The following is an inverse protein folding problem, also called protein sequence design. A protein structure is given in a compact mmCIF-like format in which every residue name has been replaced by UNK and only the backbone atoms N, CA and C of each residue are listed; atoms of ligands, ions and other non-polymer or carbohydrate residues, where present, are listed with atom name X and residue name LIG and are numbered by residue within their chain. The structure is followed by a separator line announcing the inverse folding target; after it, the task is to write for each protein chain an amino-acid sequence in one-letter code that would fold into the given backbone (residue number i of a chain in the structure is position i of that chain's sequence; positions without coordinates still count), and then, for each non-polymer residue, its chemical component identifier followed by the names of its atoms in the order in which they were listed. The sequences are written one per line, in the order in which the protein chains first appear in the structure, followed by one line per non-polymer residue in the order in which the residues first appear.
data_IF_283479922952
#
_entry.id   IF_283479922952
#
_cell.length_a   1.000
_cell.length_b   1.000
_cell.length_c   1.000
_cell.angle_alpha   90.00
_cell.angle_beta   90.00
_cell.angle_gamma   90.00
#
_symmetry.space_group_name_H-M   'P 1'
#
loop_
_entity.id
_entity.type
_entity.pdbx_description
1 polymer ?
#
# COMPACT_ATOMS: atom_id res chain seq x y z
N UNK A 1 1.46 20.97 -47.82
CA UNK A 1 1.11 20.55 -46.29
C UNK A 1 1.12 19.52 -45.63
N UNK A 2 1.08 18.00 -45.67
CA UNK A 2 0.56 17.56 -45.35
C UNK A 2 1.60 17.35 -43.46
N UNK A 3 -0.07 16.74 -43.20
CA UNK A 3 0.17 16.93 -41.59
C UNK A 3 0.76 15.34 -40.89
N UNK A 4 1.36 15.47 -40.06
CA UNK A 4 2.43 14.22 -39.33
C UNK A 4 1.22 13.81 -39.25
N UNK A 5 1.60 12.26 -39.45
CA UNK A 5 1.17 11.24 -38.83
C UNK A 5 1.13 10.89 -37.53
N UNK A 6 0.22 10.27 -36.35
CA UNK A 6 0.42 10.20 -35.30
C UNK A 6 1.98 9.94 -34.75
N UNK A 7 2.02 8.48 -35.32
CA UNK A 7 3.55 8.06 -35.02
C UNK A 7 4.64 8.90 -35.42
N UNK A 8 4.65 9.78 -36.95
CA UNK A 8 5.47 10.40 -36.74
C UNK A 8 5.95 11.73 -35.89
N UNK A 9 4.41 12.61 -35.04
CA UNK A 9 4.54 13.52 -34.45
C UNK A 9 5.00 12.76 -33.03
N UNK A 10 4.82 11.48 -32.09
CA UNK A 10 5.53 10.81 -31.31
C UNK A 10 7.18 10.66 -31.67
N UNK A 11 7.55 10.36 -33.03
CA UNK A 11 8.81 10.16 -32.79
C UNK A 11 9.49 11.53 -32.86
N UNK A 12 9.00 12.80 -33.29
CA UNK A 12 9.29 13.88 -33.41
C UNK A 12 9.38 14.22 -31.98
N UNK A 13 8.57 13.94 -30.96
CA UNK A 13 8.24 14.29 -29.51
C UNK A 13 9.72 13.73 -28.82
N UNK A 14 9.75 12.56 -28.99
CA UNK A 14 10.50 11.82 -28.33
C UNK A 14 12.48 12.07 -29.16
N UNK A 15 12.64 12.78 -30.09
CA UNK A 15 14.04 13.81 -30.75
C UNK A 15 13.60 14.73 -30.41
N UNK A 16 12.79 15.45 -29.77
CA UNK A 16 12.81 17.07 -29.17
C UNK A 16 13.30 16.22 -27.25
N UNK A 17 12.59 15.71 -27.07
CA UNK A 17 13.08 15.09 -25.78
C UNK A 17 14.17 14.21 -25.33
N UNK A 18 15.06 13.97 -26.54
CA UNK A 18 16.30 13.49 -26.41
C UNK A 18 17.25 14.40 -26.74
N UNK A 19 17.02 15.53 -27.87
CA UNK A 19 18.44 16.68 -27.47
C UNK A 19 17.64 17.74 -26.69
N UNK A 20 17.29 17.49 -26.33
CA UNK A 20 16.77 18.59 -24.34
C UNK A 20 17.68 17.69 -23.78
N UNK A 21 17.97 16.24 -23.52
CA UNK A 21 18.57 15.69 -22.67
C UNK A 21 20.13 15.73 -23.45
N UNK A 22 20.30 16.34 -24.35
CA UNK A 22 21.84 16.83 -24.65
C UNK A 22 22.01 18.12 -24.32
N UNK A 23 21.32 18.67 -23.39
CA UNK A 23 21.62 20.01 -22.79
C UNK A 23 22.79 20.46 -21.89
N UNK A 24 24.03 21.46 -22.05
CA UNK A 24 24.85 21.26 -20.82
C UNK A 24 24.54 21.09 -19.15
N UNK A 25 25.36 19.85 -18.56
CA UNK A 25 25.48 20.01 -17.27
C UNK A 25 24.90 21.21 -16.64
N UNK A 26 24.84 22.10 -16.28
CA UNK A 26 24.44 23.26 -16.08
C UNK A 26 23.04 23.39 -16.17
N UNK A 27 22.60 23.31 -17.46
CA UNK A 27 20.86 23.62 -17.77
C UNK A 27 20.15 22.48 -17.09
N UNK A 28 20.63 20.70 -17.35
CA UNK A 28 20.42 20.06 -16.96
C UNK A 28 19.75 20.07 -15.12
N UNK A 29 20.93 20.47 -14.51
CA UNK A 29 20.83 20.84 -12.99
C UNK A 29 20.07 21.97 -12.38
N UNK A 30 20.18 23.19 -13.32
CA UNK A 30 19.00 23.98 -13.21
C UNK A 30 18.12 23.59 -12.89
N UNK A 31 17.31 23.11 -14.36
CA UNK A 31 16.27 22.13 -14.25
C UNK A 31 15.75 21.40 -13.60
N UNK A 32 16.37 20.26 -13.23
CA UNK A 32 16.53 19.31 -11.94
C UNK A 32 15.87 20.11 -10.64
N UNK A 33 16.91 21.62 -9.95
CA UNK A 33 16.77 22.59 -8.93
C UNK A 33 15.32 22.90 -9.28
N UNK A 34 15.24 23.17 -10.31
CA UNK A 34 13.85 23.93 -10.49
C UNK A 34 12.13 23.07 -10.41
N UNK A 35 12.94 21.93 -10.63
CA UNK A 35 11.57 20.74 -10.80
C UNK A 35 11.77 20.22 -9.38
N UNK A 36 12.51 20.21 -8.85
CA UNK A 36 12.78 19.73 -7.53
C UNK A 36 11.89 21.06 -6.50
N UNK A 37 12.48 22.02 -6.65
CA UNK A 37 12.02 23.42 -6.10
C UNK A 37 10.39 23.69 -5.57
N UNK A 38 9.72 23.33 -7.50
CA UNK A 38 8.59 23.26 -7.35
C UNK A 38 7.86 22.04 -7.27
N UNK A 39 8.86 21.01 -6.96
CA UNK A 39 7.98 19.38 -6.42
C UNK A 39 7.92 19.77 -4.87
N UNK A 40 8.86 20.99 -4.34
CA UNK A 40 9.12 21.27 -2.66
C UNK A 40 7.80 22.28 -2.68
N UNK A 41 7.91 22.73 -3.49
CA UNK A 41 6.45 24.03 -3.06
C UNK A 41 5.11 23.62 -3.00
N UNK A 42 5.05 22.42 -3.66
CA UNK A 42 3.85 21.35 -4.28
C UNK A 42 3.61 20.26 -3.46
N UNK A 43 4.90 20.23 -2.27
CA UNK A 43 4.46 19.68 -0.72
C UNK A 43 3.35 19.73 0.07
N UNK A 44 2.03 19.20 -0.42
CA UNK A 44 0.86 19.06 0.76
C UNK A 44 1.38 18.75 1.99
N UNK A 45 1.11 19.27 2.82
CA UNK A 45 1.24 19.19 4.33
C UNK A 45 0.98 17.40 4.44
N UNK A 46 1.54 17.61 5.38
CA UNK A 46 1.45 16.22 5.87
C UNK A 46 -0.52 15.86 6.56
N UNK A 47 -0.89 17.16 7.19
CA UNK A 47 -2.40 17.60 7.04
C UNK A 47 -2.97 17.06 5.85
N UNK A 48 -2.61 18.07 4.71
CA UNK A 48 -4.09 17.41 3.44
C UNK A 48 -3.02 16.39 2.69
N UNK A 49 -1.74 15.48 3.00
CA UNK A 49 -1.68 13.99 2.65
C UNK A 49 -2.80 13.17 3.54
N UNK A 50 -3.11 13.47 4.65
CA UNK A 50 -3.88 13.06 5.56
C UNK A 50 -5.56 13.30 5.17
N UNK A 51 -5.88 13.96 4.95
CA UNK A 51 -7.10 14.61 4.05
C UNK A 51 -7.43 13.98 2.80
N UNK A 52 -6.22 13.10 2.03
CA UNK A 52 -6.19 12.54 0.57
C UNK A 52 -6.32 10.82 1.30
N UNK A 53 -6.01 10.53 2.20
CA UNK A 53 -5.42 9.12 2.53
C UNK A 53 -7.30 8.65 3.05
N UNK A 54 -7.93 9.45 4.03
CA UNK A 54 -8.95 9.46 4.43
C UNK A 54 -9.94 9.44 3.34
N UNK A 55 -9.77 10.07 2.54
CA UNK A 55 -11.15 10.11 1.49
C UNK A 55 -10.93 8.78 0.94
N UNK A 56 -9.80 8.14 0.29
CA UNK A 56 -9.22 7.05 -0.46
C UNK A 56 -9.83 5.90 0.58
N UNK A 57 -9.63 5.96 1.82
CA UNK A 57 -10.53 4.82 2.82
C UNK A 57 -11.97 4.87 3.09
N UNK A 58 -12.55 6.25 3.20
CA UNK A 58 -13.81 6.34 2.82
C UNK A 58 -14.34 5.31 1.55
N UNK A 59 -13.67 5.96 0.74
CA UNK A 59 -14.31 5.61 -0.92
C UNK A 59 -14.05 4.21 -0.66
N UNK A 60 -13.13 3.19 0.26
CA UNK A 60 -13.13 1.18 0.45
C UNK A 60 -14.31 0.79 1.38
N UNK A 61 -14.83 2.09 2.06
CA UNK A 61 -15.83 1.94 2.61
C UNK A 61 -15.69 1.57 4.14
N UNK A 62 -14.40 2.26 4.95
CA UNK A 62 -13.57 2.53 5.97
C UNK A 62 -14.15 3.77 6.54
N UNK A 63 -14.95 3.46 8.15
CA UNK A 63 -15.38 5.48 8.60
C UNK A 63 -13.72 5.50 9.10
N UNK A 64 -13.51 6.53 8.59
CA UNK A 64 -12.02 7.48 8.66
C UNK A 64 -12.39 8.96 9.03
N UNK A 65 -11.58 9.05 9.93
CA UNK A 65 -11.50 10.62 10.50
C UNK A 65 -10.29 11.40 10.91
N UNK A 66 -9.20 11.44 10.73
CA UNK A 66 -8.09 11.51 10.99
C UNK A 66 -7.77 12.57 11.92
N UNK A 67 -8.37 13.33 12.11
CA UNK A 67 -8.77 14.54 13.01
C UNK A 67 -9.64 13.89 14.44
N UNK A 68 -10.94 13.38 14.28
CA UNK A 68 -11.63 13.29 15.30
C UNK A 68 -11.46 11.93 15.43
N UNK A 69 -11.53 10.69 14.58
CA UNK A 69 -11.28 9.31 14.99
C UNK A 69 -9.82 8.69 15.47
N UNK A 70 -9.13 9.77 16.52
CA UNK A 70 -8.02 9.31 16.87
C UNK A 70 -7.80 8.93 18.15
N UNK A 71 -6.80 8.01 18.27
CA UNK A 71 -6.71 7.02 19.59
C UNK A 71 -6.93 8.08 20.67
N UNK A 72 -6.67 9.08 21.24
CA UNK A 72 -6.15 10.31 22.05
C UNK A 72 -7.53 11.04 22.07
N UNK A 73 -8.59 10.94 21.07
CA UNK A 73 -9.85 11.21 21.31
C UNK A 73 -11.10 10.30 21.71
N UNK A 74 -10.56 9.37 22.22
CA UNK A 74 -10.97 8.12 23.06
C UNK A 74 -11.33 7.65 21.84
N UNK A 75 -11.17 7.53 20.89
CA UNK A 75 -12.04 6.47 18.97
C UNK A 75 -11.21 4.97 19.38
N UNK A 76 -12.05 4.65 19.88
CA UNK A 76 -11.92 2.69 20.13
C UNK A 76 -12.56 1.94 18.83
N UNK A 77 -12.43 0.77 18.99
CA UNK A 77 -13.21 -0.09 17.88
C UNK A 77 -14.57 -0.60 18.50
N UNK A 78 -15.53 -1.05 17.34
CA UNK A 78 -16.71 -1.01 18.19
C UNK A 78 -17.69 -1.99 17.14
N UNK A 79 -17.93 -2.89 17.74
CA UNK A 79 -19.58 -4.10 16.60
C UNK A 79 -19.66 -3.21 15.62
N UNK A 80 -19.76 -4.38 14.91
CA UNK A 80 -20.77 -3.95 13.91
C UNK A 80 -20.06 -2.87 13.00
N UNK A 81 -18.90 -1.99 12.89
CA UNK A 81 -17.97 -0.51 12.55
C UNK A 81 -17.17 -1.38 11.81
N UNK A 82 -16.32 -0.43 10.51
CA UNK A 82 -15.13 -0.90 10.20
C UNK A 82 -14.62 1.09 9.84
N UNK A 83 -13.93 0.62 10.98
CA UNK A 83 -13.24 2.08 11.67
C UNK A 83 -11.39 1.84 10.78
N UNK A 84 -10.80 2.90 10.67
CA UNK A 84 -9.75 3.17 10.52
C UNK A 84 -9.27 4.13 11.49
N UNK A 85 -8.79 4.21 12.63
CA UNK A 85 -8.08 4.64 14.18
C UNK A 85 -7.13 5.10 13.78
N UNK A 86 -6.90 6.46 13.99
CA UNK A 86 -5.46 7.34 13.80
C UNK A 86 -4.63 7.37 15.28
N UNK A 87 -3.56 7.36 14.93
CA UNK A 87 -2.21 7.41 16.28
C UNK A 87 -2.19 6.35 17.03
N UNK A 88 -2.76 5.13 16.43
CA UNK A 88 -3.03 4.34 17.34
C UNK A 88 -1.38 3.46 18.25
N UNK A 89 -1.41 3.48 19.12
CA UNK A 89 -0.12 2.96 20.19
C UNK A 89 0.08 1.85 20.04
N UNK A 90 1.42 1.87 19.35
CA UNK A 90 2.29 0.66 19.59
C UNK A 90 3.69 0.54 20.41
N UNK A 91 4.37 -0.52 20.93
CA UNK A 91 5.45 -0.39 21.25
C UNK A 91 6.44 0.80 21.00
N UNK A 92 6.70 0.36 19.34
CA UNK A 92 7.19 1.88 18.71
C UNK A 92 6.91 2.72 18.71
N UNK A 93 5.84 3.45 18.61
CA UNK A 93 5.32 4.59 18.79
C UNK A 93 3.99 4.67 17.77
N UNK A 94 3.44 5.57 17.60
CA UNK A 94 1.93 5.90 17.23
C UNK A 94 2.04 5.10 15.54
N UNK A 95 1.05 4.59 15.51
CA UNK A 95 0.97 4.02 14.16
C UNK A 95 0.08 4.86 13.54
N UNK A 96 0.30 5.59 12.60
CA UNK A 96 -0.80 6.72 11.36
C UNK A 96 -2.25 5.97 11.57
N UNK A 97 -2.37 4.61 11.12
CA UNK A 97 -3.61 4.23 10.96
C UNK A 97 -3.75 2.65 11.36
N UNK A 98 -4.74 1.95 12.50
CA UNK A 98 -5.06 0.78 12.79
C UNK A 98 -6.35 0.66 12.11
N UNK A 99 -6.92 -0.65 11.47
CA UNK A 99 -8.14 -1.00 10.45
C UNK A 99 -8.67 -1.84 10.91
N UNK A 100 -9.56 -1.40 11.94
CA UNK A 100 -10.22 -2.52 12.79
C UNK A 100 -11.68 -2.91 11.92
N UNK A 101 -12.04 -4.27 11.82
CA UNK A 101 -13.15 -4.88 11.59
C UNK A 101 -14.06 -5.23 13.15
N UNK A 102 -15.02 -4.53 13.24
CA UNK A 102 -15.76 -5.05 14.64
C UNK A 102 -14.70 -4.38 15.92
N UNK A 103 -14.23 -5.63 16.40
CA UNK A 103 -13.38 -5.22 17.66
C UNK A 103 -11.91 -5.92 16.97
N UNK A 104 -11.94 -6.50 15.85
CA UNK A 104 -10.65 -7.02 15.51
C UNK A 104 -9.75 -5.79 14.31
N UNK A 105 -8.25 -5.65 15.18
CA UNK A 105 -7.28 -5.31 14.60
C UNK A 105 -7.00 -6.41 13.27
N UNK A 106 -7.37 -5.52 12.36
CA UNK A 106 -6.79 -6.44 10.65
C UNK A 106 -5.51 -5.77 10.09
N UNK A 107 -5.31 -4.65 10.04
CA UNK A 107 -3.86 -3.77 9.18
C UNK A 107 -3.63 -2.50 10.44
N UNK A 108 -2.19 -2.54 9.62
CA UNK A 108 -1.64 -1.44 10.32
C UNK A 108 -1.19 -0.38 8.89
N UNK A 109 -1.33 0.88 9.22
CA UNK A 109 -1.63 1.72 7.90
C UNK A 109 -0.14 2.70 8.51
N UNK A 110 0.74 3.00 7.58
CA UNK A 110 1.61 4.27 7.66
C UNK A 110 1.65 5.41 6.41
N UNK A 111 1.15 6.47 6.99
CA UNK A 111 1.32 7.67 5.74
C UNK A 111 2.87 8.10 5.71
N UNK A 112 3.05 8.73 4.90
CA UNK A 112 3.64 9.38 4.38
C UNK A 112 3.69 10.29 3.38
N UNK A 113 4.13 11.47 3.69
CA UNK A 113 4.00 13.17 2.50
C UNK A 113 4.29 12.54 0.72
N UNK A 114 3.91 13.24 0.47
CA UNK A 114 3.79 12.61 -1.26
C UNK A 114 4.81 12.31 -2.03
N UNK A 115 5.93 13.21 -1.37
CA UNK A 115 7.02 12.97 -2.39
C UNK A 115 7.87 12.12 -1.72
N UNK A 116 7.78 11.26 -1.09
CA UNK A 116 8.75 9.83 -0.20
C UNK A 116 8.28 8.62 -1.08
N UNK A 117 9.50 7.91 -0.52
CA UNK A 117 8.84 6.90 -1.22
C UNK A 117 8.49 5.64 -0.12
N UNK A 118 7.30 4.65 -0.88
CA UNK A 118 6.27 4.28 0.08
C UNK A 118 6.99 2.92 0.18
N UNK A 119 7.52 2.20 -1.09
CA UNK A 119 7.84 0.82 -0.55
C UNK A 119 9.12 0.59 0.31
N UNK A 120 9.76 1.57 0.62
CA UNK A 120 10.62 1.84 1.79
C UNK A 120 10.13 2.25 3.36
N UNK A 121 9.55 2.15 3.08
CA UNK A 121 8.13 2.66 4.35
C UNK A 121 7.76 1.82 4.50
N UNK A 122 7.33 0.79 4.30
CA UNK A 122 6.65 -0.51 4.25
C UNK A 122 7.03 -1.08 6.01
N UNK A 123 8.38 -1.09 5.97
CA UNK A 123 9.47 -1.79 7.05
C UNK A 123 8.71 -1.04 8.26
N UNK A 124 8.39 0.68 8.55
CA UNK A 124 7.93 1.03 9.67
C UNK A 124 5.85 0.33 10.10
N UNK A 125 5.37 -0.21 9.28
CA UNK A 125 4.30 -0.80 9.39
C UNK A 125 4.51 -2.11 9.75
N UNK A 126 5.55 -2.72 9.25
CA UNK A 126 6.00 -3.88 10.16
C UNK A 126 6.84 -3.91 11.52
N UNK A 127 7.11 -3.10 11.71
CA UNK A 127 7.87 -2.61 12.84
C UNK A 127 6.36 -2.42 14.37
N UNK A 128 5.30 -1.52 13.81
CA UNK A 128 4.09 -1.58 14.09
C UNK A 128 3.57 -2.41 14.61
N UNK A 129 3.38 -3.52 13.26
CA UNK A 129 2.60 -4.78 13.68
C UNK A 129 3.53 -5.92 14.40
N UNK A 130 5.05 -5.86 14.48
CA UNK A 130 5.59 -6.39 15.66
C UNK A 130 5.35 -5.63 17.00
N UNK A 131 5.15 -5.08 17.24
CA UNK A 131 5.09 -4.08 18.42
C UNK A 131 3.13 -3.79 18.89
N UNK A 132 2.07 -4.28 18.07
CA UNK A 132 1.15 -4.18 18.32
C UNK A 132 0.74 -5.16 19.93
N UNK A 133 -0.23 -5.04 20.53
CA UNK A 133 -0.50 -5.78 21.85
C UNK A 133 -2.17 -5.91 21.55
N UNK A 134 -2.70 -6.99 21.27
CA UNK A 134 -4.25 -6.87 21.55
C UNK A 134 -4.64 -7.06 23.17
N UNK A 135 -5.59 -5.69 23.32
CA UNK A 135 -6.13 -5.48 24.51
C UNK A 135 -7.46 -6.06 24.91
N UNK A 136 -7.75 -6.04 26.14
CA UNK A 136 -9.15 -7.22 26.40
C UNK A 136 -10.17 -6.77 25.89
N UNK A 137 -10.23 -5.52 25.41
CA UNK A 137 -11.71 -5.40 24.72
C UNK A 137 -11.79 -5.29 23.11
N UNK A 138 -10.62 -5.79 22.78
CA UNK A 138 -10.11 -6.27 21.09
C UNK A 138 -10.85 -7.62 20.79
N UNK A 139 -10.62 -8.41 19.79
CA UNK A 139 -10.59 -9.68 19.48
C UNK A 139 -9.27 -9.94 18.53
N UNK A 140 -8.40 -10.58 19.20
CA UNK A 140 -7.69 -11.26 18.23
C UNK A 140 -8.20 -11.74 16.74
N UNK A 141 -6.86 -11.12 15.48
CA UNK A 141 -7.75 -11.39 14.01
C UNK A 141 -7.08 -12.68 14.26
N UNK A 142 -6.96 -12.94 14.75
CA UNK A 142 -5.69 -14.74 14.59
C UNK A 142 -4.56 -14.41 14.46
N UNK A 143 -3.76 -15.68 14.14
CA UNK A 143 -2.20 -15.50 14.53
C UNK A 143 -1.27 -15.79 15.69
N UNK A 144 -0.95 -15.39 15.73
CA UNK A 144 0.16 -14.84 15.71
C UNK A 144 0.98 -15.37 14.19
N UNK A 145 1.05 -14.52 13.54
CA UNK A 145 2.08 -14.95 12.27
C UNK A 145 3.93 -14.85 12.10
N UNK A 146 4.21 -15.34 12.55
CA UNK A 146 5.82 -14.99 13.04
C UNK A 146 5.71 -13.99 14.02
N UNK A 147 6.63 -13.07 13.99
CA UNK A 147 6.26 -12.27 14.70
C UNK A 147 5.58 -10.55 14.81
N UNK A 148 4.72 -11.06 13.71
CA UNK A 148 3.53 -10.36 13.28
C UNK A 148 1.94 -10.58 13.92
N UNK A 149 1.78 -9.39 14.82
CA UNK A 149 0.33 -9.37 15.40
C UNK A 149 -0.85 -8.90 14.97
N UNK A 150 -0.40 -8.00 14.07
CA UNK A 150 -1.53 -7.60 12.80
C UNK A 150 -1.33 -8.56 11.58
N UNK A 151 -2.06 -9.33 10.48
CA UNK A 151 -1.53 -9.70 9.45
C UNK A 151 -1.37 -8.76 8.10
N UNK A 152 -2.27 -7.41 8.23
CA UNK A 152 -2.49 -7.16 6.80
C UNK A 152 -1.36 -5.57 6.90
N UNK A 153 -0.44 -5.05 6.11
CA UNK A 153 0.59 -3.63 6.38
C UNK A 153 0.54 -3.17 5.34
N UNK A 154 0.23 -1.60 5.42
CA UNK A 154 -0.17 -0.95 4.18
C UNK A 154 0.86 0.22 4.38
N UNK A 155 1.73 1.00 3.60
CA UNK A 155 2.71 1.95 3.57
C UNK A 155 1.50 2.63 2.66
N UNK A 156 1.33 3.98 2.42
CA UNK A 156 1.24 5.19 1.06
C UNK A 156 1.72 6.64 1.76
N UNK A 157 1.28 7.17 0.79
CA UNK A 157 1.33 8.79 0.56
C UNK A 157 0.42 9.41 -0.17
N UNK A 158 -0.88 8.56 -0.40
CA UNK A 158 -2.06 9.39 -1.39
C UNK A 158 -1.96 9.16 -2.64
N UNK A 159 -0.79 8.99 -3.26
CA UNK A 159 -0.72 9.08 -4.39
C UNK A 159 -1.09 7.98 -5.57
N UNK A 160 -2.32 8.18 -6.88
CA UNK A 160 -2.92 7.23 -7.21
C UNK A 160 -1.89 5.58 -7.86
N UNK A 161 -2.26 5.15 -8.30
CA UNK A 161 -1.76 3.93 -8.79
C UNK A 161 -1.30 4.29 -10.03
N UNK A 162 0.37 3.86 -10.61
CA UNK A 162 0.84 4.50 -11.69
C UNK A 162 1.51 3.09 -12.16
N UNK A 163 0.25 2.81 -13.61
CA UNK A 163 0.68 1.53 -14.40
C UNK A 163 2.35 1.47 -14.81
N UNK A 164 2.63 2.47 -15.09
CA UNK A 164 4.29 2.27 -15.67
C UNK A 164 5.12 2.42 -14.39
N UNK A 165 4.92 3.08 -13.68
CA UNK A 165 5.73 3.22 -12.58
C UNK A 165 5.57 2.72 -10.90
N UNK A 166 4.91 1.50 -11.07
CA UNK A 166 4.35 0.62 -10.30
C UNK A 166 5.15 0.94 -8.70
N UNK A 167 5.96 1.36 -8.63
CA UNK A 167 7.22 1.33 -7.56
C UNK A 167 7.15 2.92 -6.45
N UNK A 168 6.51 3.67 -7.85
CA UNK A 168 6.11 5.03 -7.16
C UNK A 168 4.04 4.96 -7.35
N UNK A 169 3.64 4.31 -6.83
CA UNK A 169 2.50 3.98 -6.48
C UNK A 169 2.11 4.66 -5.34
N UNK A 170 0.79 4.91 -4.97
CA UNK A 170 0.68 5.25 -3.25
C UNK A 170 0.05 4.42 -2.27
N UNK A 171 0.44 3.22 -3.11
CA UNK A 171 -0.67 1.91 -1.89
C UNK A 171 0.56 1.19 -1.74
N UNK A 172 1.26 0.94 -0.96
CA UNK A 172 1.77 -0.65 -0.59
C UNK A 172 1.38 -1.51 0.02
N UNK A 173 1.16 -2.60 -0.08
CA UNK A 173 0.82 -3.76 0.86
C UNK A 173 1.63 -5.41 0.91
N UNK A 174 1.65 -5.73 2.03
CA UNK A 174 2.28 -7.02 2.70
C UNK A 174 1.39 -7.66 3.46
N UNK A 175 1.31 -9.16 2.98
CA UNK A 175 0.43 -9.97 3.65
C UNK A 175 1.45 -10.73 4.86
N UNK A 176 1.49 -10.63 6.67
CA UNK A 176 2.26 -11.11 7.08
C UNK A 176 2.06 -12.51 7.40
N UNK A 177 1.13 -12.92 6.78
CA UNK A 177 0.15 -13.86 7.02
C UNK A 177 1.32 -15.13 5.50
N UNK A 178 1.59 -14.80 4.58
CA UNK A 178 2.38 -14.92 3.33
C UNK A 178 3.94 -14.52 3.61
N UNK A 179 4.51 -14.53 4.51
CA UNK A 179 5.65 -13.56 4.31
C UNK A 179 6.79 -14.17 3.60
N UNK A 180 6.81 -14.93 2.73
CA UNK A 180 7.66 -15.15 1.54
C UNK A 180 7.15 -14.40 0.24
N UNK A 181 5.72 -14.00 0.29
CA UNK A 181 5.49 -13.23 -1.11
C UNK A 181 5.65 -11.65 -0.85
N UNK A 182 6.69 -11.37 -1.77
CA UNK A 182 7.22 -9.93 -1.62
C UNK A 182 5.99 -8.85 -1.68
N UNK A 183 6.06 -7.46 -1.30
CA UNK A 183 5.27 -6.55 -0.98
C UNK A 183 4.98 -5.68 -2.82
N UNK A 184 3.80 -5.55 -2.69
CA UNK A 184 3.07 -5.39 -3.88
C UNK A 184 1.97 -3.59 -3.71
N UNK A 185 2.61 -3.28 -4.79
CA UNK A 185 1.35 -1.50 -4.96
C UNK A 185 -0.08 -1.98 -5.39
N UNK A 186 -0.53 -1.79 -4.90
CA UNK A 186 -2.14 -1.52 -4.79
C UNK A 186 -2.94 -0.77 -5.72
N UNK A 187 -3.77 -0.70 -6.78
CA UNK A 187 -4.79 0.09 -7.70
C UNK A 187 -5.47 0.78 -6.77
N UNK A 188 -5.90 0.08 -5.03
CA UNK A 188 -6.97 0.75 -4.64
C UNK A 188 -7.19 0.18 -3.50
N UNK A 189 -6.98 0.53 -2.39
CA UNK A 189 -7.51 0.23 -0.92
C UNK A 189 -7.98 -1.07 -0.88
N UNK A 190 -7.89 -2.18 -0.43
CA UNK A 190 -9.01 -2.91 0.45
C UNK A 190 -10.47 -2.46 1.00
N UNK A 191 -11.30 -3.26 0.55
CA UNK A 191 -12.77 -3.06 1.59
C UNK A 191 -12.76 -3.57 2.62
N UNK A 192 -13.35 -3.54 3.54
CA UNK A 192 -13.66 -3.82 5.33
C UNK A 192 -14.16 -5.53 4.67
N UNK A 193 -14.98 -5.92 3.77
CA UNK A 193 -15.08 -7.62 3.77
C UNK A 193 -14.26 -8.01 2.48
N UNK A 194 -13.37 -7.30 2.00
CA UNK A 194 -12.04 -7.92 1.32
C UNK A 194 -10.90 -8.67 1.77
N UNK A 195 -10.53 -7.65 3.01
CA UNK A 195 -10.02 -8.02 4.27
C UNK A 195 -10.24 -9.37 5.01
N UNK A 196 -11.47 -9.17 5.57
CA UNK A 196 -12.33 -10.18 6.07
C UNK A 196 -12.89 -11.71 5.27
N UNK A 197 -12.51 -11.68 4.37
CA UNK A 197 -12.45 -12.91 3.19
C UNK A 197 -11.15 -12.74 3.28
N UNK A 198 -10.10 -12.41 3.26
CA UNK A 198 -8.84 -12.70 2.97
C UNK A 198 -8.46 -13.39 4.36
N UNK A 199 -8.69 -13.14 5.77
CA UNK A 199 -8.67 -13.57 7.25
C UNK A 199 -8.73 -15.43 7.19
N UNK A 200 -10.14 -15.34 6.01
CA UNK A 200 -10.77 -16.65 6.41
C UNK A 200 -9.70 -17.74 5.63
N UNK A 201 -9.03 -17.37 4.87
CA UNK A 201 -7.93 -18.03 3.96
C UNK A 201 -7.15 -18.51 4.50
N UNK A 202 -7.29 -20.01 4.39
CA UNK A 202 -6.05 -21.04 4.88
C UNK A 202 -4.90 -20.67 3.92
N UNK A 203 -4.18 -20.09 3.84
CA UNK A 203 -3.19 -20.28 3.16
C UNK A 203 -2.20 -21.91 3.10
N UNK A 204 -2.32 -22.16 4.18
CA UNK A 204 -1.33 -23.34 4.56
C UNK A 204 -2.24 -25.43 4.05
N UNK A 205 -3.25 -25.03 4.24
CA UNK A 205 -4.45 -26.03 3.75
C UNK A 205 -4.24 -25.65 2.16
N UNK A 206 -4.37 -24.64 1.50
CA UNK A 206 -4.81 -24.32 0.19
C UNK A 206 -3.74 -24.65 -0.57
N UNK A 207 -1.91 -24.07 -0.02
CA UNK A 207 -1.10 -24.88 -0.89
C UNK A 207 -0.83 -26.64 -0.41
N UNK A 208 -0.87 -26.83 0.86
CA UNK A 208 -1.16 -28.30 0.94
C UNK A 208 -2.17 -29.26 0.29
N UNK A 209 -3.10 -28.59 -0.48
CA UNK A 209 -4.10 -29.24 -1.52
C UNK A 209 -3.47 -29.17 -2.88
N UNK A 210 -2.72 -28.12 -2.86
CA UNK A 210 -2.48 -27.52 -4.27
C UNK A 210 -1.38 -28.46 -4.64
N UNK A 211 -0.20 -29.08 -4.05
CA UNK A 211 0.96 -30.09 -3.83
C UNK A 211 -0.04 -31.46 -4.49
N UNK A 212 -0.94 -31.81 -3.91
CA UNK A 212 -1.60 -33.03 -4.37
C UNK A 212 -2.44 -33.37 -5.33
N UNK A 213 -2.88 -32.08 -5.67
CA UNK A 213 -3.85 -31.62 -7.10
C UNK A 213 -2.98 -32.15 -8.12
N UNK A 214 -4.15 -33.00 -8.54
CA UNK A 214 -3.93 -33.74 -9.97
C UNK A 214 -3.68 -32.77 -10.99
N UNK A 215 -2.31 -32.39 -11.75
CA UNK A 215 -1.99 -31.70 -12.79
C UNK A 215 -2.14 -31.86 -14.04
N UNK A 216 -2.50 -32.99 -14.65
CA UNK A 216 -2.41 -33.28 -15.75
C UNK A 216 -3.74 -32.95 -16.48
N UNK A 217 -4.52 -32.52 -16.20
CA UNK A 217 -5.94 -31.53 -16.88
C UNK A 217 -5.63 -30.48 -17.17
N UNK A 218 -4.43 -29.51 -16.54
CA UNK A 218 -4.09 -28.64 -16.79
C UNK A 218 -2.93 -28.48 -18.50
N UNK A 219 -3.06 -29.18 -18.93
CA UNK A 219 -2.19 -29.49 -20.63
C UNK A 219 -0.38 -28.97 -19.73
N UNK A 220 -0.07 -28.30 -18.92
CA UNK A 220 0.95 -27.55 -18.60
C UNK A 220 2.25 -28.71 -19.16
N UNK A 221 2.82 -28.08 -19.92
CA UNK A 221 4.73 -28.59 -19.79
C UNK A 221 5.68 -29.09 -19.13
N UNK A 222 6.25 -30.07 -18.61
CA UNK A 222 7.01 -30.45 -18.05
C UNK A 222 7.28 -29.22 -16.67
N UNK A 223 8.23 -28.45 -17.47
CA UNK A 223 9.44 -26.99 -16.66
C UNK A 223 8.18 -26.22 -16.31
N UNK A 224 7.00 -26.25 -16.32
CA UNK A 224 5.37 -25.34 -15.82
C UNK A 224 5.44 -26.43 -14.52
N UNK A 225 4.60 -27.73 -14.78
CA UNK A 225 4.83 -28.45 -13.44
C UNK A 225 5.68 -28.58 -12.37
N UNK A 226 6.87 -28.74 -12.74
CA UNK A 226 8.17 -28.09 -11.96
C UNK A 226 8.47 -26.68 -11.08
N UNK A 227 7.61 -25.59 -11.92
CA UNK A 227 7.43 -24.89 -11.23
C UNK A 227 6.34 -24.52 -9.97
N UNK A 228 5.43 -25.10 -9.79
CA UNK A 228 4.38 -25.68 -9.30
C UNK A 228 4.70 -26.73 -7.81
N UNK A 229 5.21 -27.35 -7.94
CA UNK A 229 5.87 -28.23 -7.40
C UNK A 229 6.82 -27.56 -5.93
#
# INVERSE_FOLDING_TARGET
TGSLTPQQRYDATIAENFDEAAAPPAQTTAIVAQATQAAESLELDEADTRRIIDAQLRQAGWEVDSVELTYSKHARPAKGKHLAIAEWPTKHGPADYVLFIGLSPVAVVEAKRQAKDVAATLEQSRRYSRGYTVTADQLAPGGPWGEFAIPFLFATNGRPYLRQLKDKSGIWFFDARTPKVAARPLESWYTPDGLAAMLKQDHERAHAQLKVEPTEYLGLRDYQLAAIR
#
